data_IF_676195585595
#
_entry.id   IF_676195585595
#
_cell.length_a   1.000
_cell.length_b   1.000
_cell.length_c   1.000
_cell.angle_alpha   90.00
_cell.angle_beta   90.00
_cell.angle_gamma   90.00
#
_symmetry.space_group_name_H-M   'P 1'
#
loop_
_entity.id
_entity.type
_entity.pdbx_description
1 polymer ?
#
# COMPACT_ATOMS: atom_id res chain seq x y z
N UNK A 1 1.35 7.00 34.81
CA UNK A 1 0.81 7.21 33.48
C UNK A 1 1.48 6.26 32.63
N UNK A 2 0.88 5.20 32.02
CA UNK A 2 1.17 4.34 31.18
C UNK A 2 1.67 4.75 29.60
N UNK A 3 2.64 4.12 29.32
CA UNK A 3 3.34 4.53 27.97
C UNK A 3 2.32 4.09 26.85
N UNK A 4 1.69 5.07 25.88
CA UNK A 4 0.93 4.96 24.97
C UNK A 4 1.45 4.60 23.62
N UNK A 5 1.52 3.48 23.35
CA UNK A 5 2.04 3.16 21.91
C UNK A 5 1.23 3.77 20.78
N UNK A 6 1.92 4.51 19.97
CA UNK A 6 0.60 5.42 18.89
C UNK A 6 1.62 4.71 18.05
N UNK A 7 1.85 4.03 16.67
CA UNK A 7 2.15 3.76 15.62
C UNK A 7 1.26 3.78 14.18
N UNK A 8 2.34 3.71 13.25
CA UNK A 8 0.92 3.70 11.66
C UNK A 8 1.91 2.63 11.47
N UNK A 9 1.14 1.60 10.56
CA UNK A 9 1.59 0.53 9.53
C UNK A 9 0.62 0.94 8.57
N UNK A 10 1.61 0.44 7.14
CA UNK A 10 1.04 -0.10 6.01
C UNK A 10 1.62 -1.28 5.76
N UNK A 11 0.39 -2.15 5.69
CA UNK A 11 0.43 -3.54 5.10
C UNK A 11 -0.28 -3.88 4.20
N UNK A 12 -0.03 -4.67 3.82
CA UNK A 12 -0.48 -6.01 2.47
C UNK A 12 -1.93 -6.65 2.98
N UNK A 13 -3.05 -6.15 2.46
CA UNK A 13 -4.23 -7.18 3.02
C UNK A 13 -4.06 -8.32 2.99
N UNK A 14 -3.44 -8.78 1.91
CA UNK A 14 -3.56 -10.33 1.24
C UNK A 14 -4.66 -11.41 1.64
N UNK A 15 -5.51 -11.27 0.93
CA UNK A 15 -6.79 -12.31 1.40
C UNK A 15 -6.44 -13.71 1.81
N UNK A 16 -5.02 -14.46 1.33
CA UNK A 16 -4.77 -15.27 1.49
C UNK A 16 -4.05 -15.65 2.80
N UNK A 17 -3.40 -14.76 3.01
CA UNK A 17 -3.09 -14.30 4.67
C UNK A 17 -4.08 -15.10 5.53
N UNK A 18 -3.50 -15.56 6.93
CA UNK A 18 -4.24 -14.95 8.05
C UNK A 18 -3.78 -13.90 8.54
N UNK A 19 -4.92 -13.62 8.88
CA UNK A 19 -5.24 -12.02 9.52
C UNK A 19 -4.51 -12.23 10.62
N UNK A 20 -3.89 -11.12 10.95
CA UNK A 20 -3.15 -10.88 12.37
C UNK A 20 -4.76 -10.44 13.55
N UNK A 21 -4.62 -11.29 14.34
CA UNK A 21 -5.90 -11.48 15.77
C UNK A 21 -5.32 -9.61 15.74
N UNK A 22 -4.65 -9.07 16.26
CA UNK A 22 -4.86 -7.73 16.86
C UNK A 22 -5.52 -7.12 16.06
N UNK A 23 -5.70 -7.31 14.75
CA UNK A 23 -6.73 -6.17 13.79
C UNK A 23 -8.29 -6.12 14.74
N UNK A 24 -8.02 -7.43 15.44
CA UNK A 24 -9.65 -7.58 16.37
C UNK A 24 -9.72 -6.26 17.50
N UNK A 25 -9.05 -5.85 17.74
CA UNK A 25 -9.02 -4.91 18.54
C UNK A 25 -8.64 -3.31 17.91
N UNK A 26 -9.22 -3.39 16.50
CA UNK A 26 -8.80 -1.84 15.79
C UNK A 26 -10.28 -2.11 15.30
N UNK A 27 -11.09 -0.76 15.14
CA UNK A 27 -12.37 -0.58 14.24
C UNK A 27 -11.90 0.39 12.94
N UNK A 28 -12.65 -0.34 11.93
CA UNK A 28 -12.55 0.03 10.51
C UNK A 28 -13.06 1.29 10.73
N UNK A 29 -11.99 2.38 10.12
CA UNK A 29 -12.53 3.97 9.63
C UNK A 29 -12.55 4.31 8.40
N UNK A 30 -12.12 3.42 7.77
CA UNK A 30 -12.28 3.59 5.88
C UNK A 30 -12.04 2.32 5.40
N UNK A 31 -13.04 2.08 3.86
CA UNK A 31 -12.81 1.00 2.87
C UNK A 31 -12.73 1.74 2.02
N UNK A 32 -12.40 1.31 0.63
CA UNK A 32 -12.57 1.63 -0.54
C UNK A 32 -11.90 0.66 -1.12
N UNK A 33 -12.04 0.67 -3.18
CA UNK A 33 -11.36 -0.58 -3.56
C UNK A 33 -9.75 -0.58 -3.28
N UNK A 34 -9.23 -0.04 -2.95
CA UNK A 34 -7.95 0.66 -2.69
C UNK A 34 -7.30 -0.33 -1.79
N UNK A 35 -7.84 0.93 -0.32
CA UNK A 35 -7.13 0.69 1.35
C UNK A 35 -7.85 0.38 2.21
N UNK A 36 -7.98 0.28 3.22
CA UNK A 36 -8.97 -0.30 4.30
C UNK A 36 -7.62 0.27 5.79
N UNK A 37 -8.37 1.00 6.50
CA UNK A 37 -7.81 1.46 6.89
C UNK A 37 -8.74 1.26 8.59
N UNK A 38 -7.65 1.23 9.86
CA UNK A 38 -8.23 0.35 10.82
C UNK A 38 -7.63 1.64 12.25
N UNK A 39 -8.54 1.82 13.04
CA UNK A 39 -7.69 2.83 14.00
C UNK A 39 -8.06 1.96 15.26
N UNK A 40 -7.27 2.56 16.21
CA UNK A 40 -7.32 1.50 17.44
C UNK A 40 -6.57 3.18 18.68
N UNK A 41 -6.95 3.18 19.60
CA UNK A 41 -6.14 4.78 20.27
C UNK A 41 -4.72 5.37 20.06
N UNK A 42 -5.32 6.10 18.71
CA UNK A 42 -4.21 6.69 17.77
C UNK A 42 -3.44 6.28 17.46
N UNK A 43 -3.68 4.81 17.24
CA UNK A 43 -2.83 3.87 15.70
C UNK A 43 -3.70 3.94 14.83
N UNK A 44 -2.55 3.43 13.79
CA UNK A 44 -3.19 3.78 12.28
C UNK A 44 -2.47 2.43 12.24
N UNK A 45 -3.30 1.35 11.40
CA UNK A 45 -3.03 0.70 10.38
C UNK A 45 -3.59 0.60 8.54
N UNK A 46 -3.12 0.78 7.86
CA UNK A 46 -3.75 0.81 6.26
C UNK A 46 -3.83 -0.22 5.64
N UNK A 47 -4.40 -1.06 5.15
CA UNK A 47 -4.03 -2.36 4.18
C UNK A 47 -3.82 -1.57 2.67
N UNK A 48 -3.02 -1.73 1.90
CA UNK A 48 -3.18 -1.96 0.40
C UNK A 48 -3.72 -3.48 -0.05
N UNK A 49 -5.02 -2.69 -1.17
CA UNK A 49 -5.94 -3.86 -1.73
C UNK A 49 -5.62 -4.38 -2.82
N UNK A 50 -6.06 -5.44 -3.53
CA UNK A 50 -6.01 -6.72 -2.46
C UNK A 50 -4.55 -7.20 -1.94
N UNK A 51 -3.11 -6.62 -2.85
CA UNK A 51 -2.50 -6.59 -2.42
C UNK A 51 -1.38 -5.42 -2.78
N UNK A 52 0.03 -5.51 -2.40
CA UNK A 52 0.92 -4.15 -2.51
C UNK A 52 0.79 -3.72 -4.22
N UNK A 53 0.84 -5.37 -5.12
CA UNK A 53 1.53 -5.37 -6.84
C UNK A 53 0.04 -4.79 -7.29
N UNK A 54 -1.10 -5.69 -7.01
CA UNK A 54 -2.51 -5.22 -7.94
C UNK A 54 -2.81 -3.43 -7.42
N UNK A 55 -2.65 -3.40 -6.32
CA UNK A 55 -2.46 -1.83 -6.17
C UNK A 55 -1.74 -1.06 -6.49
N UNK A 56 -0.62 -1.13 -6.81
CA UNK A 56 0.01 -0.53 -7.89
C UNK A 56 -0.23 -0.29 -9.49
N UNK A 57 -0.33 -1.53 -9.68
CA UNK A 57 -1.18 -1.42 -11.35
C UNK A 57 -2.37 -0.99 -11.50
N UNK A 58 -3.41 -0.92 -10.13
CA UNK A 58 -4.76 -0.32 -10.61
C UNK A 58 -4.49 0.68 -10.70
N UNK A 59 -3.52 1.33 -9.26
CA UNK A 59 -3.62 2.62 -10.09
C UNK A 59 -3.17 3.07 -11.10
N UNK A 60 -1.90 2.67 -11.79
CA UNK A 60 -1.13 3.38 -12.62
C UNK A 60 -2.03 3.13 -13.79
N UNK A 61 -3.06 2.21 -13.95
CA UNK A 61 -4.32 2.16 -15.08
C UNK A 61 -4.81 3.33 -14.69
N UNK A 62 -5.11 3.56 -13.77
CA UNK A 62 -6.37 4.95 -13.98
C UNK A 62 -5.58 6.03 -13.75
N UNK A 63 -4.23 5.92 -14.09
CA UNK A 63 -3.51 7.26 -14.13
C UNK A 63 -2.84 7.56 -15.20
N UNK A 64 -3.03 6.43 -16.17
CA UNK A 64 -2.37 6.43 -17.27
C UNK A 64 -0.96 6.14 -17.44
N UNK A 65 -0.48 5.55 -16.77
CA UNK A 65 1.38 4.78 -16.45
C UNK A 65 1.13 3.27 -16.90
N UNK A 66 1.58 2.86 -17.77
CA UNK A 66 2.12 1.73 -18.05
C UNK A 66 3.44 1.50 -18.03
N UNK A 67 3.11 0.38 -16.99
CA UNK A 67 4.35 -0.68 -16.60
C UNK A 67 5.28 -1.26 -17.44
N UNK A 68 4.64 -1.21 -18.45
CA UNK A 68 5.67 -1.76 -19.82
C UNK A 68 6.89 -0.65 -20.28
N UNK A 69 6.24 0.39 -19.84
CA UNK A 69 7.44 1.80 -20.56
C UNK A 69 8.67 1.79 -19.31
N UNK A 70 8.45 0.88 -18.44
CA UNK A 70 9.23 0.68 -17.37
C UNK A 70 10.00 -0.27 -17.30
N UNK A 71 9.95 -1.20 -18.15
CA UNK A 71 10.10 -2.70 -18.48
C UNK A 71 9.53 -4.04 -17.20
N UNK A 72 8.61 -3.52 -16.85
CA UNK A 72 7.67 -3.81 -15.81
C UNK A 72 6.42 -4.88 -16.32
N UNK A 73 6.00 -6.09 -15.69
CA UNK A 73 5.20 -6.89 -16.60
C UNK A 73 3.88 -6.04 -16.29
N UNK A 74 2.84 -6.16 -16.75
CA UNK A 74 1.41 -5.49 -16.12
C UNK A 74 0.83 -6.97 -15.47
N UNK A 75 1.13 -7.60 -14.58
CA UNK A 75 0.29 -8.95 -13.97
C UNK A 75 0.71 -8.85 -12.30
N UNK A 76 0.06 -9.25 -11.31
CA UNK A 76 0.19 -8.74 -9.96
C UNK A 76 1.44 -9.79 -10.09
N UNK A 77 1.09 -11.29 -10.65
CA UNK A 77 2.24 -12.29 -9.96
C UNK A 77 3.73 -12.28 -10.35
N UNK A 78 3.90 -11.80 -11.56
CA UNK A 78 5.37 -11.32 -12.21
C UNK A 78 5.74 -10.36 -11.68
N UNK A 79 4.68 -9.31 -11.12
CA UNK A 79 5.61 -7.74 -10.42
C UNK A 79 5.70 -7.95 -8.96
N UNK A 80 5.01 -8.86 -8.49
CA UNK A 80 5.39 -9.90 -7.18
C UNK A 80 6.59 -10.61 -7.03
N UNK A 81 7.35 -11.34 -8.13
CA UNK A 81 8.43 -11.59 -8.10
C UNK A 81 9.75 -10.80 -8.33
N UNK A 82 9.16 -9.75 -8.80
CA UNK A 82 10.45 -8.80 -9.21
C UNK A 82 10.87 -7.86 -7.81
N UNK A 83 9.59 -7.21 -7.62
CA UNK A 83 9.88 -6.64 -5.66
C UNK A 83 10.02 -7.56 -4.53
N UNK A 84 9.72 -8.70 -4.94
CA UNK A 84 10.56 -9.76 -3.71
C UNK A 84 11.63 -10.03 -3.79
N UNK A 85 11.91 -9.78 -5.08
CA UNK A 85 13.06 -10.24 -5.04
C UNK A 85 14.31 -9.14 -4.57
N UNK A 86 15.92 -9.52 -4.08
CA UNK A 86 16.31 -9.10 -2.83
C UNK A 86 16.94 -7.21 -3.39
N UNK A 87 17.19 -8.08 -4.72
CA UNK A 87 17.65 -6.47 -6.05
C UNK A 87 16.95 -5.30 -6.34
N UNK A 88 15.64 -5.94 -5.82
CA UNK A 88 14.83 -5.03 -6.28
C UNK A 88 15.34 -3.09 -5.91
N UNK A 89 16.11 -3.45 -4.71
CA UNK A 89 17.01 -1.57 -4.36
C UNK A 89 17.73 -1.22 -5.44
N UNK A 90 17.93 -2.28 -6.05
CA UNK A 90 18.76 -2.04 -7.81
C UNK A 90 18.26 -1.74 -8.44
N UNK A 91 16.71 -2.41 -8.75
CA UNK A 91 16.22 -2.29 -9.73
C UNK A 91 15.24 -0.39 -10.03
N UNK A 92 16.34 0.30 -10.82
CA UNK A 92 15.85 1.50 -11.15
C UNK A 92 14.44 1.97 -11.64
N UNK A 93 14.39 0.62 -12.52
CA UNK A 93 13.17 0.57 -13.10
C UNK A 93 11.81 0.54 -12.35
N UNK A 94 11.49 -0.15 -11.09
CA UNK A 94 10.57 -0.35 -10.22
C UNK A 94 10.25 0.70 -9.58
N UNK A 95 11.49 1.21 -8.58
CA UNK A 95 11.74 2.38 -8.45
C UNK A 95 10.90 3.43 -8.90
N UNK A 96 11.51 3.65 -10.32
CA UNK A 96 10.49 4.67 -11.13
C UNK A 96 9.28 4.80 -11.22
N UNK A 97 8.49 3.24 -11.48
CA UNK A 97 7.76 3.10 -11.75
C UNK A 97 6.57 3.39 -10.34
N UNK A 98 6.97 3.38 -9.05
CA UNK A 98 6.45 3.28 -7.64
C UNK A 98 6.40 5.21 -7.44
N UNK A 99 8.00 5.59 -7.84
CA UNK A 99 7.72 7.28 -7.36
C UNK A 99 6.70 8.06 -8.73
N UNK A 100 6.75 7.53 -9.67
CA UNK A 100 5.64 8.01 -10.81
C UNK A 100 4.39 7.92 -10.33
N UNK A 101 4.12 6.82 -9.57
CA UNK A 101 2.74 6.63 -9.09
C UNK A 101 2.42 7.36 -7.73
N UNK A 102 3.50 7.34 -6.96
CA UNK A 102 3.14 8.84 -5.65
C UNK A 102 3.01 9.33 -6.14
N UNK A 103 3.84 9.92 -7.00
CA UNK A 103 3.57 11.18 -7.67
C UNK A 103 2.16 11.77 -8.82
N UNK A 104 1.53 10.84 -8.92
CA UNK A 104 0.41 11.04 -9.90
C UNK A 104 -0.73 11.92 -9.25
N UNK A 105 -1.12 11.42 -7.81
CA UNK A 105 -2.27 12.59 -6.99
C UNK A 105 -3.48 11.79 -7.12
N UNK A 106 -3.02 10.20 -7.42
CA UNK A 106 -4.37 9.92 -7.26
C UNK A 106 -4.82 9.56 -6.17
N UNK A 107 -6.06 9.95 -5.79
CA UNK A 107 -7.21 9.81 -4.95
C UNK A 107 -6.54 8.52 -3.45
N UNK A 108 -6.27 7.44 -4.11
CA UNK A 108 -5.73 6.71 -3.39
C UNK A 108 -4.21 6.62 -2.37
N UNK A 109 -3.79 7.72 -3.17
CA UNK A 109 -2.35 7.88 -3.02
C UNK A 109 -2.73 8.98 -1.90
N UNK A 110 -3.56 10.10 -2.33
CA UNK A 110 -3.72 10.99 -1.47
C UNK A 110 -4.32 10.66 0.16
N UNK A 111 -4.91 9.88 -0.40
CA UNK A 111 -5.79 9.25 1.46
C UNK A 111 -4.74 8.89 2.29
N UNK A 112 -3.99 8.09 1.43
CA UNK A 112 -2.60 7.32 2.25
C UNK A 112 -1.97 8.55 2.65
N UNK A 113 -1.29 9.39 2.77
CA UNK A 113 -0.70 10.08 2.87
C UNK A 113 -1.66 11.08 3.63
N UNK A 114 -2.76 11.01 3.60
CA UNK A 114 -3.75 11.73 4.94
C UNK A 114 -3.47 10.92 6.09
N UNK A 115 -3.98 9.76 6.12
CA UNK A 115 -3.49 8.89 6.84
C UNK A 115 -2.59 8.56 7.82
N UNK A 116 -1.45 8.53 6.72
CA UNK A 116 0.23 8.36 7.51
C UNK A 116 0.43 9.52 8.17
N UNK A 117 0.31 11.14 7.42
CA UNK A 117 0.85 11.98 7.91
C UNK A 117 0.23 12.94 8.74
N UNK A 118 -1.25 12.37 9.32
CA UNK A 118 -2.02 12.74 10.16
C UNK A 118 -1.26 12.99 11.14
N UNK A 119 -1.46 14.14 12.34
CA UNK A 119 -0.99 14.22 13.42
C UNK A 119 -2.19 13.60 14.75
N UNK A 120 -1.96 12.82 15.19
CA UNK A 120 -3.15 11.96 15.82
C UNK A 120 -2.77 12.64 17.53
#
# INVERSE_FOLDING_TARGET
MGNVFIYKALIDEDPDSIQDERLNCYHKKFEDPFIKVYKAKGSIILTLRPRIEEFLLNIAREVNIDPKDYNLPDNGEELHKILGNQRVKQNNNARNFINDIINSNHSAIQNIKNYMLCKI
#
